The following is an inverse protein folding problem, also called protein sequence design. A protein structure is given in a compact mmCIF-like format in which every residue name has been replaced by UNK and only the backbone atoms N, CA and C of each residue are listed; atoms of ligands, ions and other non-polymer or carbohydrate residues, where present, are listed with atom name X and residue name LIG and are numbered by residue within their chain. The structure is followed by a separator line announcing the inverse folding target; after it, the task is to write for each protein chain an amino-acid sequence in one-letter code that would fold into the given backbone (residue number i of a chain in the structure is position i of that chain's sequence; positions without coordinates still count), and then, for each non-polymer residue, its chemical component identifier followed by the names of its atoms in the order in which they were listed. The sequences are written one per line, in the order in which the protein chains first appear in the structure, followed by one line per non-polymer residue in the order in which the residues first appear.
data_IF_192271169393
#
_entry.id   IF_192271169393
#
_cell.length_a   1.000
_cell.length_b   1.000
_cell.length_c   1.000
_cell.angle_alpha   90.00
_cell.angle_beta   90.00
_cell.angle_gamma   90.00
#
_symmetry.space_group_name_H-M   'P 1'
#
loop_
_entity.id
_entity.type
_entity.pdbx_description
1 polymer ?
#
# COMPACT_ATOMS: atom_id res chain seq x y z
N UNK A 1 -14.52 -0.33 4.31
CA UNK A 1 -13.99 0.42 3.41
C UNK A 1 -13.75 -0.13 1.81
N UNK A 2 -13.99 0.39 0.85
CA UNK A 2 -13.57 -0.20 -0.44
C UNK A 2 -12.84 0.15 -1.14
N UNK A 3 -11.73 0.28 -1.88
CA UNK A 3 -11.08 1.46 -2.41
C UNK A 3 -10.94 0.40 -4.08
N UNK A 4 -11.42 1.44 -4.51
CA UNK A 4 -11.22 0.59 -6.35
C UNK A 4 -10.23 1.77 -7.11
N UNK A 5 -9.14 1.10 -7.25
CA UNK A 5 -8.39 1.64 -8.38
C UNK A 5 -8.47 1.28 -10.04
N UNK A 6 -8.00 2.04 -11.09
CA UNK A 6 -7.66 1.83 -12.49
C UNK A 6 -6.41 1.96 -12.98
N UNK A 7 -5.89 1.15 -13.56
CA UNK A 7 -4.37 1.33 -13.61
C UNK A 7 -5.20 1.23 -15.10
N UNK A 8 -6.03 0.61 -16.05
CA UNK A 8 -5.92 -0.24 -17.33
C UNK A 8 -6.65 0.96 -18.29
N UNK A 9 -6.16 1.38 -19.50
CA UNK A 9 -7.20 1.66 -20.58
C UNK A 9 -8.31 0.54 -20.65
N UNK A 10 -9.60 1.40 -20.89
CA UNK A 10 -10.73 0.44 -21.45
C UNK A 10 -10.99 -0.46 -20.35
N UNK A 11 -10.70 -0.29 -19.34
CA UNK A 11 -11.55 -1.09 -18.07
C UNK A 11 -12.44 -0.31 -17.33
N UNK A 12 -13.12 -1.14 -16.27
CA UNK A 12 -14.29 0.02 -15.58
C UNK A 12 -13.29 0.60 -14.94
N UNK A 13 -14.01 1.83 -14.88
CA UNK A 13 -13.29 3.21 -14.53
C UNK A 13 -12.96 3.64 -13.29
N UNK A 14 -14.18 3.24 -11.97
CA UNK A 14 -14.34 3.92 -10.50
C UNK A 14 -12.40 3.90 -10.53
N UNK A 15 -11.85 5.44 -10.15
CA UNK A 15 -10.84 5.72 -8.91
C UNK A 15 -12.03 6.23 -7.85
N UNK A 16 -12.34 5.50 -6.79
CA UNK A 16 -13.12 5.18 -5.67
C UNK A 16 -12.95 4.45 -4.82
N UNK A 17 -13.26 5.85 -3.61
CA UNK A 17 -13.06 4.84 -2.19
C UNK A 17 -14.23 5.42 -1.56
N UNK A 18 -14.79 4.03 -0.89
CA UNK A 18 -16.37 4.07 0.02
C UNK A 18 -16.28 3.49 1.11
N UNK A 19 -16.61 4.58 1.79
CA UNK A 19 -17.00 4.00 3.75
C UNK A 19 -18.24 3.78 3.24
N UNK A 20 -18.54 2.25 4.00
CA UNK A 20 -19.86 2.10 4.55
C UNK A 20 -19.52 1.98 6.15
N UNK A 21 -21.06 2.89 6.49
CA UNK A 21 -21.33 3.24 8.30
C UNK A 21 -22.55 2.14 8.31
N UNK A 22 -23.01 2.30 9.48
CA UNK A 22 -24.10 2.04 9.72
C UNK A 22 -25.29 2.58 8.98
N UNK A 23 -25.21 3.96 8.88
CA UNK A 23 -25.98 4.75 8.75
C UNK A 23 -25.70 5.43 7.48
N UNK A 24 -25.15 5.36 6.79
CA UNK A 24 -24.46 6.12 5.78
C UNK A 24 -23.45 5.72 4.77
N UNK A 25 -23.13 5.45 3.40
CA UNK A 25 -22.16 5.43 2.77
C UNK A 25 -21.74 6.63 2.25
N UNK A 26 -19.87 6.79 2.51
CA UNK A 26 -19.41 7.95 1.82
C UNK A 26 -18.51 7.84 0.84
N UNK A 27 -18.55 8.24 -0.39
CA UNK A 27 -17.78 8.12 -1.52
C UNK A 27 -16.77 9.57 -1.24
N UNK A 28 -15.24 9.05 -1.32
CA UNK A 28 -14.22 9.87 -1.02
C UNK A 28 -13.45 10.65 -2.28
N UNK A 29 -14.19 10.58 -3.13
CA UNK A 29 -13.70 11.40 -4.79
C UNK A 29 -14.49 12.53 -4.83
N UNK A 30 -13.81 13.30 -3.81
CA UNK A 30 -14.16 15.01 -3.77
C UNK A 30 -15.84 15.40 -3.79
N UNK A 31 -16.54 14.42 -3.47
CA UNK A 31 -18.07 14.75 -3.12
C UNK A 31 -18.57 14.02 -2.08
N UNK A 32 -18.76 14.44 -1.00
CA UNK A 32 -19.43 13.49 0.13
C UNK A 32 -20.96 13.55 0.53
N UNK A 33 -20.93 12.12 -0.62
CA UNK A 33 -22.52 11.80 -0.57
C UNK A 33 -22.59 11.09 0.30
N UNK A 34 -23.10 11.69 1.90
CA UNK A 34 -23.92 10.75 2.80
C UNK A 34 -25.13 10.79 2.48
N UNK A 35 -25.98 9.82 2.52
CA UNK A 35 -27.24 9.66 2.29
C UNK A 35 -28.30 10.58 3.06
N UNK A 36 -27.28 11.30 3.88
CA UNK A 36 -28.03 12.44 4.73
C UNK A 36 -27.22 13.27 5.23
N UNK A 37 -25.95 14.01 4.85
CA UNK A 37 -25.31 15.12 4.76
C UNK A 37 -25.28 15.98 3.35
N UNK A 38 -25.13 16.97 3.48
CA UNK A 38 -24.66 18.64 2.61
C UNK A 38 -23.24 18.12 2.23
N UNK A 39 -22.66 18.07 0.78
CA UNK A 39 -21.54 18.41 0.59
C UNK A 39 -21.52 19.66 0.66
N UNK A 40 -20.70 20.38 1.29
CA UNK A 40 -20.24 21.82 1.63
C UNK A 40 -19.34 22.76 0.23
N UNK A 41 -19.28 21.77 -0.77
CA UNK A 41 -19.09 22.47 -1.64
C UNK A 41 -17.73 23.27 -1.67
N UNK A 42 -16.88 22.42 -0.67
CA UNK A 42 -15.41 23.35 -0.89
C UNK A 42 -14.49 21.86 -1.75
N UNK A 43 -14.23 22.28 -2.51
CA UNK A 43 -12.91 21.96 -3.29
C UNK A 43 -12.02 21.39 -2.25
N UNK A 44 -11.65 20.11 -2.88
CA UNK A 44 -10.20 19.78 -1.58
C UNK A 44 -9.05 20.73 -2.38
N UNK A 45 -8.03 21.16 -1.78
CA UNK A 45 -7.00 22.13 -2.46
C UNK A 45 -6.01 20.44 -2.89
N UNK A 46 -5.30 20.88 -4.12
CA UNK A 46 -4.34 20.01 -4.90
C UNK A 46 -3.46 19.67 -3.10
N UNK A 47 -3.69 18.18 -3.70
CA UNK A 47 -2.51 17.40 -2.30
C UNK A 47 -1.30 17.44 -2.66
N UNK A 48 -0.73 17.36 -4.08
CA UNK A 48 0.85 18.08 -4.89
C UNK A 48 1.48 19.20 -4.57
N UNK A 49 0.45 19.79 -4.44
CA UNK A 49 0.87 22.06 -3.51
C UNK A 49 0.73 21.61 -2.69
N UNK A 50 -0.09 21.30 -1.30
CA UNK A 50 -0.10 21.01 -0.36
C UNK A 50 1.22 20.34 0.03
N UNK A 51 1.47 18.97 -0.27
CA UNK A 51 2.99 18.36 -0.07
C UNK A 51 4.22 19.09 -0.20
N UNK A 52 4.48 20.01 -1.34
CA UNK A 52 5.27 20.58 -1.62
C UNK A 52 5.83 22.07 -0.61
N UNK A 53 4.59 23.02 -0.32
CA UNK A 53 4.22 23.69 0.73
C UNK A 53 4.35 23.18 1.99
N UNK A 54 4.14 21.88 2.67
CA UNK A 54 4.25 21.56 3.67
C UNK A 54 5.96 21.47 3.94
N UNK A 55 6.78 20.74 3.04
CA UNK A 55 8.14 20.50 2.70
C UNK A 55 8.56 21.57 3.03
N UNK A 56 8.58 22.60 2.33
CA UNK A 56 9.12 24.06 2.28
C UNK A 56 8.91 24.86 3.34
N UNK A 57 7.51 24.75 4.27
CA UNK A 57 7.51 25.25 5.26
C UNK A 57 8.35 24.76 6.76
N UNK A 58 8.84 23.85 6.61
CA UNK A 58 9.59 22.80 7.47
C UNK A 58 10.76 22.91 7.49
N UNK A 59 11.33 23.43 6.01
CA UNK A 59 12.55 23.70 5.58
C UNK A 59 13.16 25.19 5.94
N UNK A 60 12.44 25.82 5.52
CA UNK A 60 12.23 27.38 5.88
C UNK A 60 11.95 27.92 7.35
N UNK A 61 11.13 26.82 7.81
CA UNK A 61 11.21 27.82 9.49
C UNK A 61 11.87 26.63 10.43
N UNK A 62 12.64 25.56 10.02
CA UNK A 62 13.18 24.35 10.91
C UNK A 62 12.27 23.80 11.56
N UNK A 63 11.55 23.14 11.65
CA UNK A 63 10.62 22.70 11.94
C UNK A 63 10.57 20.84 11.69
N UNK A 64 10.71 20.34 12.41
CA UNK A 64 10.36 18.88 12.45
C UNK A 64 9.51 18.01 11.37
N UNK A 65 9.77 17.36 10.60
CA UNK A 65 8.62 17.39 9.50
C UNK A 65 8.98 16.12 8.82
N UNK A 66 8.13 14.94 9.42
CA UNK A 66 8.81 13.59 9.33
C UNK A 66 6.95 12.46 9.13
N UNK A 67 6.79 12.37 7.44
CA UNK A 67 6.21 10.84 7.68
C UNK A 67 6.68 10.16 6.83
N UNK A 68 7.93 9.82 7.29
CA UNK A 68 8.48 8.52 7.40
C UNK A 68 7.72 7.48 8.16
N UNK A 69 7.36 6.97 9.00
CA UNK A 69 5.97 6.46 10.03
C UNK A 69 5.07 6.19 8.63
N UNK A 70 4.50 6.92 8.76
CA UNK A 70 3.19 6.84 7.74
C UNK A 70 3.65 5.78 6.26
N UNK A 71 4.80 6.52 6.04
CA UNK A 71 5.33 5.82 4.83
C UNK A 71 5.81 4.07 4.93
N UNK A 72 6.60 4.03 6.39
CA UNK A 72 6.74 2.61 6.59
C UNK A 72 5.30 1.93 6.68
N UNK A 73 4.36 2.42 7.39
CA UNK A 73 3.12 1.82 7.96
C UNK A 73 1.99 1.38 6.23
N UNK A 74 2.34 2.48 4.95
CA UNK A 74 1.92 2.42 4.00
C UNK A 74 2.62 1.28 3.15
N UNK A 75 4.22 0.67 3.26
CA UNK A 75 4.66 -0.18 2.71
C UNK A 75 4.14 -1.59 3.34
N UNK A 76 4.00 -1.48 4.39
CA UNK A 76 3.81 -2.67 5.92
C UNK A 76 2.78 -3.22 5.10
N UNK A 77 1.60 -2.46 4.76
CA UNK A 77 0.05 -2.86 5.06
C UNK A 77 0.21 -3.29 3.46
N UNK A 78 0.83 -2.98 2.61
CA UNK A 78 0.87 -3.32 1.06
C UNK A 78 1.57 -5.14 1.08
N UNK A 79 2.87 -5.21 1.55
CA UNK A 79 3.59 -6.32 2.34
C UNK A 79 2.10 -7.17 2.53
N UNK A 80 1.61 -7.27 3.69
CA UNK A 80 0.56 -7.44 4.34
C UNK A 80 -0.35 -8.15 3.37
N UNK A 81 -0.75 -7.22 2.40
CA UNK A 81 -1.68 -7.62 1.83
C UNK A 81 -0.51 -8.40 0.44
N UNK A 82 -0.13 -8.40 -0.13
CA UNK A 82 0.63 -9.83 -1.33
C UNK A 82 0.51 -10.87 0.12
N UNK A 83 1.46 -11.12 1.08
CA UNK A 83 1.58 -12.16 2.11
C UNK A 83 0.12 -12.87 2.42
N UNK A 84 -0.93 -12.37 2.46
CA UNK A 84 -2.44 -13.03 2.56
C UNK A 84 -2.65 -13.28 1.02
N UNK A 85 -2.37 -12.32 0.06
CA UNK A 85 -2.90 -13.25 -0.89
C UNK A 85 -2.65 -14.26 -1.50
N UNK A 86 -0.90 -14.38 -1.68
CA UNK A 86 0.17 -15.54 -1.97
C UNK A 86 -0.30 -16.65 -1.08
N UNK A 87 -0.29 -16.37 0.33
CA UNK A 87 -0.46 -17.68 1.36
C UNK A 87 -1.89 -18.04 1.22
N UNK A 88 -2.92 -17.45 1.06
CA UNK A 88 -4.32 -17.33 1.35
C UNK A 88 -4.46 -17.52 2.98
N UNK A 89 -3.66 -17.49 3.85
CA UNK A 89 -3.80 -17.18 5.00
C UNK A 89 -4.58 -15.81 5.55
N UNK A 90 -4.73 -15.63 7.04
CA UNK A 90 -5.24 -14.86 7.69
C UNK A 90 -3.76 -13.95 8.20
N UNK A 91 -3.14 -13.27 8.07
CA UNK A 91 -2.01 -12.13 8.06
C UNK A 91 -2.33 -11.79 9.38
N UNK A 92 -1.37 -11.41 10.36
CA UNK A 92 -1.48 -10.20 11.34
C UNK A 92 -0.14 -9.86 11.43
N UNK A 93 -0.75 -7.92 11.86
CA UNK A 93 0.50 -7.26 11.78
C UNK A 93 1.96 -7.74 12.10
N UNK A 94 1.78 -7.78 13.60
CA UNK A 94 2.72 -8.11 14.79
C UNK A 94 3.48 -8.94 14.27
N UNK A 95 2.80 -10.33 13.91
CA UNK A 95 3.59 -11.39 13.85
C UNK A 95 4.50 -11.78 12.54
N UNK A 96 3.64 -10.77 11.13
CA UNK A 96 4.81 -10.41 10.26
C UNK A 96 5.91 -9.83 10.46
N UNK A 97 5.65 -8.79 11.26
CA UNK A 97 6.86 -7.88 11.68
C UNK A 97 7.90 -8.71 12.39
N UNK A 98 7.20 -9.59 13.09
CA UNK A 98 8.29 -10.56 14.23
C UNK A 98 8.63 -11.36 13.02
N UNK A 99 8.19 -12.65 12.43
CA UNK A 99 8.37 -13.14 12.14
C UNK A 99 8.97 -13.33 10.65
N UNK A 100 8.39 -12.45 9.47
CA UNK A 100 8.84 -12.88 8.02
C UNK A 100 10.25 -12.75 8.17
N UNK A 101 10.42 -13.73 6.76
CA UNK A 101 12.11 -13.78 6.51
C UNK A 101 12.57 -12.06 5.90
N UNK A 102 13.94 -12.08 6.11
CA UNK A 102 14.44 -10.95 5.57
C UNK A 102 14.85 -11.52 4.23
N UNK A 103 14.38 -10.69 3.30
CA UNK A 103 14.08 -10.88 2.02
C UNK A 103 15.28 -9.61 1.42
N UNK A 104 15.77 -9.04 2.17
CA UNK A 104 17.25 -8.08 1.90
C UNK A 104 18.58 -8.18 1.82
N UNK A 105 19.17 -8.24 0.53
CA UNK A 105 20.51 -8.44 0.56
C UNK A 105 21.53 -7.95 1.69
N UNK A 106 22.29 -9.35 2.25
CA UNK A 106 22.94 -8.35 3.36
C UNK A 106 23.92 -8.07 2.85
N UNK A 107 24.47 -8.33 1.92
CA UNK A 107 25.65 -7.45 0.91
C UNK A 107 25.06 -6.69 -0.29
N UNK A 108 25.67 -5.59 -0.55
CA UNK A 108 25.34 -5.16 -1.62
C UNK A 108 26.48 -4.83 -2.75
N UNK A 109 26.94 -5.82 -3.30
CA UNK A 109 28.18 -5.70 -4.41
C UNK A 109 28.01 -6.50 -5.35
N UNK A 110 28.01 -6.10 -6.47
CA UNK A 110 28.14 -6.64 -7.63
C UNK A 110 28.40 -8.41 -7.47
N UNK A 111 28.49 -8.76 -6.93
CA UNK A 111 29.04 -10.29 -6.85
C UNK A 111 27.99 -10.78 -5.83
N UNK A 112 27.02 -10.11 -5.40
CA UNK A 112 25.70 -10.70 -3.97
C UNK A 112 24.70 -11.40 -5.45
N UNK A 113 24.64 -12.49 -4.54
CA UNK A 113 23.64 -13.20 -5.30
C UNK A 113 22.26 -12.48 -5.07
N UNK A 114 21.06 -12.55 -6.01
CA UNK A 114 19.83 -12.38 -5.18
C UNK A 114 19.39 -13.79 -4.02
N UNK A 115 18.59 -13.15 -3.20
CA UNK A 115 18.14 -14.46 -2.53
C UNK A 115 17.15 -15.39 -3.58
N UNK A 116 16.88 -15.26 -4.17
CA UNK A 116 16.13 -15.94 -4.86
C UNK A 116 16.94 -16.18 -6.25
N UNK A 117 17.18 -17.59 -6.86
CA UNK A 117 18.01 -17.78 -7.96
C UNK A 117 17.22 -19.09 -8.77
N UNK A 118 17.03 -18.78 -10.10
CA UNK A 118 16.24 -20.24 -10.66
C UNK A 118 17.20 -21.48 -10.99
N UNK A 119 15.91 -21.97 -11.35
CA UNK A 119 16.28 -23.66 -11.51
C UNK A 119 17.55 -23.64 -12.60
N UNK A 120 17.98 -25.18 -12.62
CA UNK A 120 18.97 -25.75 -13.40
C UNK A 120 18.32 -25.27 -15.23
N UNK A 121 17.13 -24.97 -15.20
CA UNK A 121 16.62 -24.86 -16.78
C UNK A 121 16.52 -23.17 -16.94
N UNK A 122 16.98 -22.42 -15.79
CA UNK A 122 17.07 -20.76 -15.91
C UNK A 122 15.21 -20.53 -15.61
N UNK A 123 14.50 -21.16 -14.85
CA UNK A 123 13.20 -21.07 -14.42
C UNK A 123 12.78 -20.16 -12.81
N UNK A 124 11.89 -20.03 -12.82
CA UNK A 124 11.55 -19.58 -11.24
C UNK A 124 10.58 -20.26 -11.19
N UNK A 125 9.62 -21.46 -11.60
CA UNK A 125 8.82 -22.25 -11.69
C UNK A 125 8.14 -22.79 -9.56
N UNK A 126 9.66 -23.27 -9.58
CA UNK A 126 9.57 -23.34 -7.68
C UNK A 126 9.24 -22.60 -6.90
N UNK A 127 9.10 -20.96 -7.20
CA UNK A 127 9.12 -19.84 -6.26
C UNK A 127 7.98 -19.24 -6.60
N UNK A 128 6.67 -19.39 -7.87
CA UNK A 128 5.73 -18.68 -7.94
C UNK A 128 5.49 -19.38 -6.90
N UNK A 129 4.21 -17.80 -5.46
CA UNK A 129 3.40 -18.43 -4.51
C UNK A 129 2.26 -19.56 -4.76
N UNK A 130 2.11 -20.09 -4.60
CA UNK A 130 0.63 -20.91 -4.91
C UNK A 130 -0.12 -20.78 -3.91
N UNK A 131 -1.20 -20.50 -3.61
CA UNK A 131 -2.44 -19.88 -2.84
C UNK A 131 -2.51 -21.16 -1.63
N UNK A 132 -2.19 -20.92 -0.33
CA UNK A 132 -2.25 -22.59 0.34
C UNK A 132 -1.26 -23.69 0.60
N UNK A 133 0.14 -23.07 -0.23
CA UNK A 133 0.77 -23.83 -0.32
C UNK A 133 2.26 -22.58 0.17
N UNK A 134 1.89 -21.74 -0.19
CA UNK A 134 3.16 -20.72 0.45
C UNK A 134 2.97 -20.38 1.74
N UNK A 135 3.85 -19.84 2.66
CA UNK A 135 4.16 -19.82 3.79
C UNK A 135 4.63 -18.87 3.77
N UNK A 136 3.98 -17.46 4.65
CA UNK A 136 4.08 -15.86 4.83
C UNK A 136 5.38 -15.89 5.78
N UNK A 137 5.49 -16.36 6.69
CA UNK A 137 6.53 -16.85 7.90
C UNK A 137 6.50 -18.03 8.36
#
# INVERSE_FOLDING_TARGET
MYSQCRQMVNCWGPMTEHVHGDRAVVDLNGKMRISQARDDGQEPENPYRLEHLHLLDAIWNDKPYNEGWIGADSSMTSIIGREASYSGQVIRWDELVAKAPDVFPKDLTWETEPPVMPDEQGRYDHLVPIPGFYKPY
#
